data_IF_055356394993
#
_entry.id   IF_055356394993
#
_cell.length_a   1.000
_cell.length_b   1.000
_cell.length_c   1.000
_cell.angle_alpha   90.00
_cell.angle_beta   90.00
_cell.angle_gamma   90.00
#
_symmetry.space_group_name_H-M   'P 1'
#
loop_
_entity.id
_entity.type
_entity.pdbx_description
1 polymer ?
#
# COMPACT_ATOMS: atom_id res chain seq x y z
N UNK A 1 38.40 55.75 -26.43
CA UNK A 1 37.34 54.76 -26.83
C UNK A 1 37.85 53.64 -27.20
N UNK A 2 37.47 52.34 -26.29
CA UNK A 2 36.65 51.91 -25.13
C UNK A 2 37.29 50.84 -24.34
N UNK A 3 37.07 50.50 -23.07
CA UNK A 3 37.53 49.72 -22.07
C UNK A 3 37.88 48.36 -22.59
N UNK A 4 38.71 47.87 -21.87
CA UNK A 4 38.90 46.20 -21.98
C UNK A 4 38.56 46.12 -20.72
N UNK A 5 37.36 45.46 -20.28
CA UNK A 5 36.58 45.34 -19.09
C UNK A 5 35.89 44.12 -18.89
N UNK A 6 36.29 43.33 -18.35
CA UNK A 6 35.31 42.13 -18.01
C UNK A 6 34.59 41.03 -18.23
N UNK A 7 35.22 39.85 -18.01
CA UNK A 7 34.05 38.69 -17.13
C UNK A 7 33.29 37.63 -18.22
N UNK A 8 34.44 36.48 -18.72
CA UNK A 8 33.65 35.17 -19.13
C UNK A 8 33.80 34.64 -17.33
N UNK A 9 33.05 34.99 -16.70
CA UNK A 9 32.61 33.90 -15.36
C UNK A 9 31.49 32.86 -15.72
N UNK A 10 32.25 31.99 -16.61
CA UNK A 10 31.31 30.35 -16.30
C UNK A 10 30.07 30.43 -15.03
N UNK A 11 29.56 30.96 -15.02
CA UNK A 11 28.49 30.66 -13.57
C UNK A 11 28.26 29.01 -13.34
N UNK A 12 29.45 28.35 -12.72
CA UNK A 12 29.21 27.35 -11.69
C UNK A 12 28.24 27.27 -11.15
N UNK A 13 26.87 26.76 -11.61
CA UNK A 13 25.80 26.01 -11.40
C UNK A 13 26.69 25.79 -9.55
N UNK A 14 25.90 26.28 -8.69
CA UNK A 14 26.41 26.08 -7.11
C UNK A 14 25.44 24.25 -7.43
N UNK A 15 26.37 23.30 -6.75
CA UNK A 15 25.23 21.92 -6.75
C UNK A 15 23.90 22.65 -5.96
N UNK A 16 22.74 21.91 -6.40
CA UNK A 16 22.08 22.38 -5.50
C UNK A 16 21.66 21.46 -4.23
N UNK A 17 22.10 22.15 -3.07
CA UNK A 17 22.22 21.04 -2.11
C UNK A 17 20.65 20.12 -2.20
N UNK A 18 21.18 18.79 -1.71
CA UNK A 18 20.22 17.73 -1.96
C UNK A 18 19.48 18.14 -0.94
N UNK A 19 18.63 18.80 -0.41
CA UNK A 19 17.80 19.34 0.62
C UNK A 19 16.58 17.79 0.61
N UNK A 20 16.66 16.70 0.25
CA UNK A 20 15.89 15.67 0.14
C UNK A 20 15.94 14.80 1.50
N UNK A 21 15.01 15.18 2.60
CA UNK A 21 15.27 14.07 3.75
C UNK A 21 15.51 12.89 3.38
N UNK A 22 16.30 12.26 3.84
CA UNK A 22 16.73 10.70 4.08
C UNK A 22 15.77 10.04 5.03
N UNK A 23 14.97 9.55 4.23
CA UNK A 23 13.73 8.43 4.70
C UNK A 23 14.67 7.08 4.66
N UNK A 24 14.38 6.80 6.01
CA UNK A 24 15.32 5.60 6.49
C UNK A 24 14.07 4.25 6.54
N UNK A 25 14.60 2.95 6.15
CA UNK A 25 13.67 1.81 6.49
C UNK A 25 12.85 1.71 7.55
N UNK A 26 13.47 2.27 8.62
CA UNK A 26 13.01 2.84 10.06
C UNK A 26 11.84 3.62 10.46
N UNK A 27 12.17 5.18 9.45
CA UNK A 27 11.19 6.12 9.86
C UNK A 27 9.78 5.54 8.91
N UNK A 28 10.08 5.04 7.63
CA UNK A 28 8.53 3.81 6.96
C UNK A 28 8.07 3.37 7.82
N UNK A 29 8.49 2.11 8.25
CA UNK A 29 8.12 1.64 9.43
C UNK A 29 7.41 1.74 10.97
N UNK A 30 8.00 2.94 11.31
CA UNK A 30 7.16 3.49 12.38
C UNK A 30 6.32 4.55 12.07
N UNK A 31 6.46 5.18 10.84
CA UNK A 31 5.38 5.90 10.59
C UNK A 31 3.94 4.72 10.38
N UNK A 32 4.65 3.78 8.92
CA UNK A 32 3.50 2.87 8.98
C UNK A 32 2.78 2.41 9.96
N UNK A 33 3.42 1.72 10.65
CA UNK A 33 3.11 1.11 12.70
C UNK A 33 1.79 2.65 13.38
N UNK A 34 2.29 3.80 13.09
CA UNK A 34 1.81 4.83 13.45
C UNK A 34 0.40 4.73 13.07
N UNK A 35 0.60 5.05 11.85
CA UNK A 35 -0.85 4.66 10.98
C UNK A 35 -1.83 3.80 11.32
N UNK A 36 -1.56 2.93 11.27
CA UNK A 36 -2.04 1.15 11.15
C UNK A 36 -2.74 1.40 12.89
N UNK A 37 -1.67 2.04 13.61
CA UNK A 37 -2.45 1.78 15.22
C UNK A 37 -3.78 3.11 15.12
N UNK A 38 -3.44 4.00 14.42
CA UNK A 38 -4.65 5.42 14.23
C UNK A 38 -6.00 4.51 13.70
N UNK A 39 -6.11 3.55 13.18
CA UNK A 39 -7.20 3.29 11.85
C UNK A 39 -7.37 1.98 12.44
N UNK A 40 -6.67 0.92 13.52
CA UNK A 40 -6.86 -0.38 13.63
C UNK A 40 -6.55 -0.14 15.49
N UNK A 41 -7.92 -0.61 15.88
CA UNK A 41 -7.98 -0.44 17.00
C UNK A 41 -8.07 -1.77 17.93
N UNK A 42 -6.87 -2.87 17.28
CA UNK A 42 -7.14 -3.93 18.07
C UNK A 42 -7.12 -3.95 19.31
N UNK A 43 -7.65 -5.02 20.03
CA UNK A 43 -7.49 -5.37 21.22
C UNK A 43 -6.65 -7.09 21.48
N UNK A 44 -5.21 -6.80 21.75
CA UNK A 44 -5.05 -8.40 22.25
C UNK A 44 -4.06 -7.49 23.35
N UNK A 45 -4.46 -8.79 24.58
CA UNK A 45 -4.29 -8.49 25.99
C UNK A 45 -3.59 -10.02 26.20
N UNK A 46 -2.88 -11.04 25.24
CA UNK A 46 -1.93 -12.06 25.62
C UNK A 46 -1.13 -12.00 25.91
N UNK A 47 -0.30 -13.02 26.65
CA UNK A 47 0.88 -12.76 27.31
C UNK A 47 1.94 -12.65 26.27
N UNK A 48 1.30 -13.68 25.13
CA UNK A 48 2.33 -13.77 23.90
C UNK A 48 2.19 -13.22 23.02
N UNK A 49 1.12 -12.52 22.70
CA UNK A 49 0.41 -11.48 21.28
C UNK A 49 -0.34 -10.39 21.92
N UNK A 50 0.49 -9.24 21.70
CA UNK A 50 -0.34 -7.87 22.18
C UNK A 50 -0.42 -7.25 20.27
N UNK A 51 -1.66 -5.89 20.47
CA UNK A 51 -2.08 -5.41 19.59
C UNK A 51 -0.58 -4.86 18.88
N UNK A 52 0.41 -4.54 19.38
CA UNK A 52 1.47 -4.04 18.60
C UNK A 52 1.81 -5.04 17.28
N UNK A 53 2.43 -5.95 18.52
CA UNK A 53 3.03 -7.37 17.52
C UNK A 53 1.61 -8.02 16.43
N UNK A 54 0.21 -7.81 16.90
CA UNK A 54 -0.73 -7.46 15.68
C UNK A 54 -0.30 -7.02 14.33
N UNK A 55 -0.11 -5.49 14.98
CA UNK A 55 -0.14 -4.50 13.67
C UNK A 55 1.20 -4.99 13.10
N UNK A 56 2.54 -4.76 13.35
CA UNK A 56 3.78 -5.85 12.98
C UNK A 56 3.57 -6.72 12.12
N UNK A 57 3.22 -7.96 12.51
CA UNK A 57 2.54 -9.08 11.77
C UNK A 57 1.86 -8.78 10.51
N UNK A 58 1.06 -7.96 10.52
CA UNK A 58 0.02 -7.40 9.21
C UNK A 58 0.99 -6.49 8.20
N UNK A 59 1.91 -5.34 8.82
CA UNK A 59 3.13 -4.88 7.97
C UNK A 59 3.29 -6.35 7.05
N UNK A 60 3.97 -6.87 8.00
CA UNK A 60 5.35 -7.93 7.55
C UNK A 60 4.59 -9.26 6.30
N UNK A 61 3.31 -9.00 6.56
CA UNK A 61 2.45 -9.96 5.41
C UNK A 61 2.23 -9.36 4.32
N UNK A 62 2.16 -7.56 4.51
CA UNK A 62 1.82 -7.06 3.53
C UNK A 62 3.11 -6.18 2.20
N UNK A 63 4.26 -6.27 3.63
CA UNK A 63 5.11 -5.64 2.89
C UNK A 63 5.45 -6.58 1.87
N UNK A 64 6.37 -8.25 2.28
CA UNK A 64 6.40 -9.40 1.83
C UNK A 64 5.83 -9.69 1.20
N UNK A 65 4.28 -9.98 1.00
CA UNK A 65 3.65 -11.10 0.83
C UNK A 65 3.84 -12.26 0.61
N UNK A 66 3.88 -12.50 1.87
CA UNK A 66 4.01 -13.92 3.18
C UNK A 66 3.08 -14.34 3.03
N UNK A 67 2.80 -15.33 3.96
CA UNK A 67 1.75 -15.90 4.25
C UNK A 67 2.28 -15.10 5.76
N UNK A 68 0.91 -15.30 6.47
CA UNK A 68 1.21 -15.43 8.15
C UNK A 68 1.97 -16.67 8.56
N UNK A 69 1.77 -17.56 8.58
CA UNK A 69 2.49 -18.49 9.04
C UNK A 69 4.35 -18.58 8.42
N UNK A 70 4.49 -18.08 7.58
CA UNK A 70 5.45 -17.89 7.14
C UNK A 70 6.74 -16.31 7.61
N UNK A 71 5.38 -15.52 7.56
CA UNK A 71 6.21 -13.93 8.45
C UNK A 71 6.49 -14.44 10.08
N UNK A 72 5.59 -15.39 10.47
CA UNK A 72 5.78 -15.48 11.87
C UNK A 72 7.01 -16.58 12.09
N UNK A 73 7.12 -17.23 11.14
CA UNK A 73 8.47 -18.06 11.17
C UNK A 73 9.77 -17.10 11.20
N UNK A 74 9.66 -16.29 9.96
CA UNK A 74 10.92 -14.92 9.50
C UNK A 74 11.25 -13.96 10.68
N UNK A 75 9.90 -13.83 11.52
CA UNK A 75 10.29 -12.70 12.93
C UNK A 75 10.47 -13.50 13.71
N UNK A 76 10.68 -14.76 13.91
CA UNK A 76 10.93 -15.26 15.24
C UNK A 76 9.77 -14.92 16.49
N UNK A 77 8.77 -15.20 15.88
CA UNK A 77 7.79 -14.79 17.28
C UNK A 77 7.26 -15.34 18.31
N UNK A 78 6.95 -14.79 19.50
CA UNK A 78 6.58 -15.99 20.21
C UNK A 78 5.17 -16.17 20.12
N UNK A 79 4.25 -16.16 19.29
CA UNK A 79 2.79 -16.16 19.05
C UNK A 79 2.63 -17.01 17.64
N UNK A 80 2.02 -18.39 17.62
CA UNK A 80 1.97 -19.08 16.61
C UNK A 80 0.90 -18.43 15.51
N UNK A 81 1.16 -18.61 14.49
CA UNK A 81 0.24 -18.24 13.51
C UNK A 81 -1.14 -18.35 14.01
N UNK A 82 -1.99 -19.43 14.43
CA UNK A 82 -3.08 -20.05 14.85
C UNK A 82 -3.39 -18.92 16.07
N UNK A 83 -2.63 -18.47 16.73
CA UNK A 83 -2.97 -17.33 18.11
C UNK A 83 -3.34 -16.39 17.08
N UNK A 84 -2.48 -15.68 16.30
CA UNK A 84 -2.85 -14.18 15.69
C UNK A 84 -3.73 -14.75 14.59
N UNK A 85 -4.11 -15.46 14.07
CA UNK A 85 -5.41 -15.78 13.07
C UNK A 85 -6.57 -15.43 13.96
N UNK A 86 -6.57 -16.26 15.67
CA UNK A 86 -8.18 -16.37 16.20
C UNK A 86 -8.03 -14.53 16.41
N UNK A 87 -7.00 -14.19 17.18
CA UNK A 87 -7.26 -12.59 17.44
C UNK A 87 -7.59 -11.34 15.83
N UNK A 88 -7.17 -11.97 14.67
CA UNK A 88 -7.63 -11.27 13.85
C UNK A 88 -8.68 -11.55 12.87
N UNK A 89 -9.44 -12.56 13.45
CA UNK A 89 -10.78 -13.06 13.17
C UNK A 89 -11.49 -12.99 14.32
N UNK A 90 -11.54 -12.82 15.63
CA UNK A 90 -12.42 -12.33 16.77
C UNK A 90 -13.01 -10.70 16.22
N UNK A 91 -11.81 -9.83 15.79
CA UNK A 91 -11.84 -8.71 15.64
C UNK A 91 -11.94 -7.68 14.49
N UNK A 92 -12.17 -9.01 13.13
CA UNK A 92 -11.98 -7.97 12.13
C UNK A 92 -13.49 -9.45 11.24
N UNK A 93 -13.87 -8.76 11.26
CA UNK A 93 -15.77 -9.48 10.74
C UNK A 93 -15.82 -9.07 9.57
N UNK A 94 -15.99 -9.90 8.49
CA UNK A 94 -16.59 -10.26 6.74
C UNK A 94 -17.20 -8.75 6.74
N UNK A 95 -18.29 -8.47 7.43
CA UNK A 95 -18.90 -7.62 7.15
C UNK A 95 -18.90 -6.05 7.61
N UNK A 96 -17.62 -5.91 8.28
CA UNK A 96 -16.92 -4.44 8.51
C UNK A 96 -15.95 -4.15 7.74
N UNK A 97 -15.39 -5.57 6.97
CA UNK A 97 -14.22 -4.86 5.89
C UNK A 97 -14.35 -3.69 4.86
N UNK A 98 -15.53 -3.76 4.35
CA UNK A 98 -15.65 -2.93 3.04
C UNK A 98 -16.03 -1.16 3.99
N UNK A 99 -16.50 -1.25 4.89
CA UNK A 99 -16.02 0.08 5.91
C UNK A 99 -14.77 0.10 6.51
N UNK A 100 -13.42 -0.83 6.94
CA UNK A 100 -12.70 -0.66 7.54
C UNK A 100 -11.54 -0.10 5.74
N UNK A 101 -11.87 -1.15 4.88
CA UNK A 101 -11.22 -1.00 3.51
C UNK A 101 -11.24 0.91 3.27
N UNK A 102 -12.57 1.32 3.49
CA UNK A 102 -13.04 2.55 2.84
C UNK A 102 -11.99 3.65 4.25
N UNK A 103 -12.08 3.40 5.19
CA UNK A 103 -11.42 4.52 6.39
C UNK A 103 -10.03 3.75 5.76
N UNK A 104 -9.19 2.89 5.80
CA UNK A 104 -7.72 3.10 5.21
C UNK A 104 -7.51 3.83 4.27
N UNK A 105 -8.23 3.77 3.09
CA UNK A 105 -8.01 4.71 2.08
C UNK A 105 -8.36 6.12 2.27
N UNK A 106 -9.52 6.12 2.78
CA UNK A 106 -9.45 7.90 3.29
C UNK A 106 -8.06 7.91 4.32
N UNK A 107 -7.68 7.67 5.25
CA UNK A 107 -6.26 8.28 5.67
C UNK A 107 -5.62 7.87 4.68
N UNK A 108 -5.10 7.15 4.43
CA UNK A 108 -3.68 7.06 3.23
C UNK A 108 -4.10 8.52 2.10
N UNK A 109 -5.21 8.26 1.74
CA UNK A 109 -5.78 9.70 0.58
C UNK A 109 -5.08 11.14 1.25
N UNK A 110 -5.18 11.05 2.91
CA UNK A 110 -5.32 12.33 3.85
C UNK A 110 -3.62 12.45 3.96
N UNK A 111 -2.97 11.90 3.63
CA UNK A 111 -1.26 12.49 3.34
C UNK A 111 -0.61 12.72 1.73
N UNK A 112 -1.80 12.74 1.21
CA UNK A 112 -1.17 12.92 -0.17
C UNK A 112 -0.73 14.62 -0.49
N UNK A 113 0.14 15.04 0.01
CA UNK A 113 0.15 16.67 -0.29
C UNK A 113 -0.87 17.34 -1.55
N UNK A 114 -1.70 18.15 -1.13
CA UNK A 114 -1.65 19.24 -1.76
C UNK A 114 -1.55 19.48 -3.12
N UNK A 115 -0.10 19.89 -3.02
CA UNK A 115 1.02 19.85 -4.22
C UNK A 115 0.31 18.64 -5.42
N UNK A 116 0.29 17.47 -4.83
CA UNK A 116 0.20 16.13 -5.85
C UNK A 116 -1.42 16.37 -6.48
N UNK A 117 -2.25 16.43 -6.18
CA UNK A 117 -3.45 16.89 -6.30
C UNK A 117 -3.69 18.04 -7.47
N UNK A 118 -2.85 18.63 -7.41
CA UNK A 118 -3.46 20.18 -8.43
C UNK A 118 -2.80 20.29 -8.98
N UNK A 119 -1.64 19.45 -9.74
CA UNK A 119 -1.03 19.17 -11.10
C UNK A 119 -1.11 17.48 -12.01
N UNK A 120 -1.23 17.83 -13.15
CA UNK A 120 -1.34 16.89 -13.93
C UNK A 120 -0.23 15.63 -13.72
N UNK A 121 -0.63 14.57 -13.44
CA UNK A 121 0.18 13.79 -13.09
C UNK A 121 0.15 12.40 -13.92
N UNK A 122 0.75 11.76 -14.11
CA UNK A 122 0.61 9.94 -14.61
C UNK A 122 0.31 9.69 -13.64
N UNK A 123 -0.70 8.92 -14.07
CA UNK A 123 -1.35 7.62 -12.82
C UNK A 123 -1.22 6.40 -13.39
N UNK A 124 -0.72 5.69 -12.38
CA UNK A 124 -0.55 3.55 -13.16
C UNK A 124 -2.03 3.32 -12.27
N UNK A 125 -2.67 2.77 -13.30
CA UNK A 125 -3.82 2.30 -13.37
C UNK A 125 -3.42 0.76 -13.07
N UNK A 126 -3.81 -0.08 -12.03
CA UNK A 126 -3.84 -1.68 -11.77
C UNK A 126 -5.11 -2.06 -12.47
N UNK A 127 -4.78 -3.43 -13.24
CA UNK A 127 -6.28 -4.06 -13.60
C UNK A 127 -5.71 -5.24 -13.22
N UNK A 128 -6.88 -5.82 -12.13
CA UNK A 128 -7.30 -7.01 -11.43
C UNK A 128 -8.14 -7.68 -12.38
N UNK A 129 -7.98 -8.78 -13.61
CA UNK A 129 -8.59 -9.56 -14.01
C UNK A 129 -9.19 -11.00 -13.80
N UNK A 130 -10.67 -10.78 -13.09
CA UNK A 130 -10.69 -12.47 -12.93
C UNK A 130 -11.33 -13.24 -14.18
N UNK A 131 -11.64 -14.68 -14.08
CA UNK A 131 -11.58 -15.51 -15.49
C UNK A 131 -13.17 -15.56 -15.29
N UNK A 132 -13.79 -15.50 -16.49
CA UNK A 132 -15.34 -15.19 -16.76
C UNK A 132 -15.58 -16.48 -17.83
N UNK A 133 -16.25 -17.10 -16.85
CA UNK A 133 -17.09 -18.69 -17.75
C UNK A 133 -18.55 -18.09 -17.81
N UNK A 134 -19.46 -17.66 -17.47
CA UNK A 134 -20.45 -17.54 -17.95
C UNK A 134 -21.04 -16.95 -18.90
N UNK A 135 -22.19 -17.33 -19.67
CA UNK A 135 -23.20 -17.34 -20.97
C UNK A 135 -23.79 -15.80 -21.02
N UNK A 136 -23.79 -15.04 -19.88
CA UNK A 136 -24.61 -13.87 -19.80
C UNK A 136 -23.85 -13.01 -20.74
N UNK A 137 -24.83 -12.57 -21.81
CA UNK A 137 -24.18 -11.30 -22.74
C UNK A 137 -23.44 -10.49 -22.05
N UNK A 138 -22.44 -9.59 -22.84
CA UNK A 138 -21.69 -8.75 -22.48
C UNK A 138 -22.38 -7.10 -21.16
N UNK A 139 -23.23 -6.82 -22.22
CA UNK A 139 -24.31 -5.60 -21.71
C UNK A 139 -24.77 -6.17 -20.47
N UNK A 140 -25.21 -7.21 -20.16
CA UNK A 140 -25.80 -7.69 -18.42
C UNK A 140 -24.59 -8.50 -17.61
N UNK A 141 -23.60 -8.85 -17.92
CA UNK A 141 -22.61 -10.04 -17.69
C UNK A 141 -21.56 -8.96 -17.12
N UNK A 142 -21.31 -7.76 -17.94
CA UNK A 142 -19.97 -7.02 -16.96
C UNK A 142 -18.93 -7.32 -17.63
N UNK A 143 -18.54 -8.23 -18.65
CA UNK A 143 -17.45 -8.56 -18.56
C UNK A 143 -16.66 -7.79 -19.81
N UNK A 144 -15.50 -8.14 -20.01
CA UNK A 144 -14.64 -7.27 -20.63
C UNK A 144 -13.67 -8.72 -21.91
N UNK A 145 -13.17 -8.32 -23.05
CA UNK A 145 -12.09 -9.13 -23.75
C UNK A 145 -11.33 -8.78 -23.30
N UNK A 146 -9.92 -9.82 -22.66
CA UNK A 146 -8.90 -9.61 -22.17
C UNK A 146 -7.88 -10.61 -23.14
N UNK A 147 -6.66 -10.55 -22.92
CA UNK A 147 -6.13 -12.11 -23.90
C UNK A 147 -6.26 -13.30 -22.86
N UNK A 148 -6.18 -13.95 -23.63
CA UNK A 148 -6.71 -15.77 -23.11
C UNK A 148 -5.75 -16.20 -22.05
N UNK A 149 -6.91 -15.83 -20.41
CA UNK A 149 -6.07 -16.53 -19.58
C UNK A 149 -7.41 -17.77 -19.08
N UNK A 150 -6.30 -18.72 -18.03
CA UNK A 150 -7.40 -19.93 -17.53
C UNK A 150 -8.15 -20.51 -18.66
N UNK A 151 -7.94 -20.17 -20.34
CA UNK A 151 -9.00 -20.59 -21.22
C UNK A 151 -10.33 -20.04 -21.21
N UNK A 152 -10.54 -18.80 -21.45
CA UNK A 152 -10.76 -17.64 -21.46
C UNK A 152 -10.71 -16.34 -21.86
N UNK A 153 -11.08 -15.77 -23.28
CA UNK A 153 -10.86 -14.71 -23.59
C UNK A 153 -11.60 -13.38 -22.50
N UNK A 154 -12.86 -13.98 -21.99
CA UNK A 154 -13.60 -13.21 -20.87
C UNK A 154 -13.12 -13.07 -19.53
N UNK A 155 -13.04 -11.27 -18.89
CA UNK A 155 -12.91 -11.79 -17.71
C UNK A 155 -13.59 -10.47 -17.04
N UNK A 156 -13.69 -10.54 -15.81
CA UNK A 156 -14.09 -9.35 -14.89
C UNK A 156 -12.85 -8.40 -14.87
N UNK A 157 -12.44 -7.20 -15.02
CA UNK A 157 -11.76 -6.15 -14.82
C UNK A 157 -12.11 -4.89 -14.00
N UNK A 158 -11.63 -5.21 -12.64
CA UNK A 158 -11.12 -4.61 -11.76
C UNK A 158 -10.34 -3.50 -12.08
N UNK A 159 -10.30 -1.59 -12.57
CA UNK A 159 -9.24 -0.99 -12.21
C UNK A 159 -9.29 0.08 -10.78
N UNK A 160 -8.08 0.09 -10.78
CA UNK A 160 -7.49 0.71 -9.47
C UNK A 160 -6.45 1.64 -9.67
N UNK A 161 -6.96 3.10 -9.16
CA UNK A 161 -5.96 4.23 -9.39
C UNK A 161 -5.98 5.11 -8.58
#
# INVERSE_FOLDING_TARGET
>A
MIDFGKRNQKRRSKPLKDNNPKLTERDVLEQAQRRLQQNLNFKAAGYVCNAEQLIHLLLGIAATRHTLEAVCAELETSACAATVRSYLHEQLTVAELPQLERAMNDALAQEVPPSVLVAEREIAIDYHDQAYYGKTEQKEGLWVRAEAKNGTTRVYRVATA
#
